data_IF_318018847562
#
_entry.id   IF_318018847562
#
_cell.length_a   1.000
_cell.length_b   1.000
_cell.length_c   1.000
_cell.angle_alpha   90.00
_cell.angle_beta   90.00
_cell.angle_gamma   90.00
#
_symmetry.space_group_name_H-M   'P 1'
#
loop_
_entity.id
_entity.type
_entity.pdbx_description
1 polymer ?
#
# COMPACT_ATOMS: atom_id res chain seq x y z
N UNK A 1 43.58 -2.65 -27.24
CA UNK A 1 41.96 -2.41 -27.63
C UNK A 1 41.38 -3.36 -26.39
N UNK A 2 41.16 -2.23 -25.66
CA UNK A 2 40.19 -2.29 -24.48
C UNK A 2 39.56 -1.14 -24.18
N UNK A 3 38.20 -1.02 -24.60
CA UNK A 3 37.36 0.27 -24.15
C UNK A 3 36.70 -0.23 -23.38
N UNK A 4 36.21 0.21 -21.79
CA UNK A 4 35.34 -0.03 -20.75
C UNK A 4 33.47 0.54 -21.30
N UNK A 5 33.09 -0.47 -21.01
CA UNK A 5 31.42 0.60 -20.95
C UNK A 5 31.22 0.34 -19.45
N UNK A 6 30.80 1.57 -18.87
CA UNK A 6 30.28 1.57 -17.73
C UNK A 6 28.94 1.74 -18.22
N UNK A 7 28.33 0.52 -17.19
CA UNK A 7 27.30 0.17 -17.56
C UNK A 7 26.55 1.20 -16.11
N UNK A 8 26.03 1.90 -16.28
CA UNK A 8 24.83 2.87 -15.35
C UNK A 8 23.75 1.38 -14.69
N UNK A 9 24.71 1.91 -12.78
CA UNK A 9 24.21 1.13 -11.99
C UNK A 9 22.72 1.70 -11.82
N UNK A 10 21.54 1.29 -12.63
CA UNK A 10 20.25 1.77 -12.22
C UNK A 10 19.43 1.02 -11.06
N UNK A 11 19.32 1.32 -10.05
CA UNK A 11 18.41 0.84 -8.87
C UNK A 11 17.28 -0.02 -9.22
N UNK A 12 17.04 -1.33 -8.35
CA UNK A 12 16.51 -2.48 -8.61
C UNK A 12 14.65 -1.81 -8.70
N UNK A 13 14.80 -0.78 -7.66
CA UNK A 13 13.34 -0.43 -7.15
C UNK A 13 12.48 0.06 -8.48
N UNK A 14 13.21 0.53 -9.48
CA UNK A 14 12.90 1.60 -10.50
C UNK A 14 11.98 0.74 -11.56
N UNK A 15 12.93 -0.39 -12.20
CA UNK A 15 12.06 -1.28 -13.23
C UNK A 15 10.95 -1.75 -12.93
N UNK A 16 10.53 -2.15 -11.49
CA UNK A 16 9.41 -3.05 -11.38
C UNK A 16 8.23 -2.31 -11.33
N UNK A 17 8.17 -1.02 -10.94
CA UNK A 17 7.31 0.14 -10.65
C UNK A 17 6.61 0.93 -12.03
N UNK A 18 7.93 0.52 -13.07
CA UNK A 18 7.19 1.25 -14.16
C UNK A 18 6.56 0.18 -15.01
N UNK A 19 7.08 -0.75 -14.99
CA UNK A 19 5.82 -2.09 -15.38
C UNK A 19 5.17 -2.51 -15.46
N UNK A 20 4.45 -2.27 -13.92
CA UNK A 20 2.84 -2.34 -13.31
C UNK A 20 2.22 -0.60 -14.14
N UNK A 21 2.39 0.04 -14.18
CA UNK A 21 1.38 1.47 -14.69
C UNK A 21 1.72 1.47 -16.26
N UNK A 22 1.96 0.57 -16.85
CA UNK A 22 2.19 0.55 -18.74
C UNK A 22 1.07 -0.39 -19.47
N UNK A 23 0.34 -1.34 -18.09
CA UNK A 23 -0.40 -1.98 -18.94
C UNK A 23 -1.82 -1.47 -19.01
N UNK A 24 -2.26 -0.66 -18.76
CA UNK A 24 -3.42 0.63 -19.02
C UNK A 24 -4.37 0.27 -20.70
N UNK A 25 -4.47 -0.61 -21.34
CA UNK A 25 -5.76 -0.28 -22.32
C UNK A 25 -7.03 0.24 -22.03
N UNK A 26 -7.38 0.95 -23.35
CA UNK A 26 -8.57 1.68 -23.12
C UNK A 26 -9.83 0.81 -22.96
N UNK A 27 -11.16 0.85 -21.90
CA UNK A 27 -12.39 -0.18 -21.31
C UNK A 27 -13.29 1.03 -22.69
N UNK A 28 -13.84 1.00 -23.65
CA UNK A 28 -14.84 1.18 -24.15
C UNK A 28 -16.34 0.75 -24.03
N UNK A 29 -17.03 1.47 -23.10
CA UNK A 29 -18.33 1.50 -23.04
C UNK A 29 -19.31 1.16 -23.42
N UNK A 30 -20.83 0.17 -23.30
CA UNK A 30 -21.33 0.08 -23.99
C UNK A 30 -22.84 -0.16 -23.35
N UNK A 31 -23.79 0.52 -23.06
CA UNK A 31 -25.45 0.21 -22.44
C UNK A 31 -26.25 -0.42 -23.51
N UNK A 32 -26.51 -1.34 -22.62
CA UNK A 32 -27.97 -1.75 -23.09
C UNK A 32 -28.76 -2.05 -21.82
N UNK A 33 -29.97 -1.02 -21.12
CA UNK A 33 -31.25 -1.98 -20.87
C UNK A 33 -31.89 -2.81 -21.77
N UNK A 34 -32.76 -3.51 -21.25
CA UNK A 34 -34.36 -3.68 -20.48
C UNK A 34 -34.59 -5.47 -20.10
N UNK A 35 -35.37 -5.06 -19.26
CA UNK A 35 -36.26 -6.31 -18.80
C UNK A 35 -36.42 -7.54 -18.51
N UNK A 36 -37.05 -7.64 -17.06
CA UNK A 36 -37.41 -9.00 -16.87
C UNK A 36 -37.99 -8.91 -14.96
N UNK A 37 -39.04 -8.17 -14.72
CA UNK A 37 -39.90 -8.39 -13.72
C UNK A 37 -41.07 -9.29 -13.20
N UNK A 38 -41.26 -10.60 -13.89
CA UNK A 38 -41.98 -11.26 -13.91
C UNK A 38 -41.90 -12.71 -13.21
N UNK A 39 -40.23 -13.02 -12.20
CA UNK A 39 -39.50 -14.29 -12.13
C UNK A 39 -39.35 -14.25 -10.34
N UNK A 40 -39.58 -12.84 -9.75
CA UNK A 40 -39.05 -13.04 -7.92
C UNK A 40 -40.32 -13.65 -7.26
N UNK A 41 -41.40 -14.06 -7.83
CA UNK A 41 -42.73 -14.27 -6.85
C UNK A 41 -42.58 -15.75 -6.61
N UNK A 42 -42.45 -16.53 -7.62
CA UNK A 42 -42.58 -17.93 -7.85
C UNK A 42 -40.95 -18.69 -7.08
N UNK A 43 -39.75 -18.16 -6.82
CA UNK A 43 -38.82 -18.60 -5.97
C UNK A 43 -39.14 -18.54 -4.67
N UNK A 44 -39.77 -17.31 -4.45
CA UNK A 44 -39.56 -16.95 -3.13
C UNK A 44 -40.74 -17.93 -1.86
N UNK A 45 -41.62 -18.90 -2.99
CA UNK A 45 -42.52 -19.96 -2.54
C UNK A 45 -41.76 -20.75 -1.94
N UNK A 46 -40.78 -21.37 -3.04
CA UNK A 46 -40.22 -22.74 -3.00
C UNK A 46 -38.77 -22.18 -2.27
N UNK A 47 -38.53 -21.21 -1.63
CA UNK A 47 -37.37 -20.83 -0.65
C UNK A 47 -38.33 -21.16 1.12
N UNK A 48 -39.31 -21.30 0.88
CA UNK A 48 -39.98 -21.41 2.42
C UNK A 48 -40.02 -22.73 2.76
N UNK A 49 -40.50 -24.05 1.72
CA UNK A 49 -40.50 -25.05 2.07
C UNK A 49 -39.29 -26.11 2.56
N UNK A 50 -38.19 -25.05 2.01
CA UNK A 50 -36.81 -25.99 2.38
C UNK A 50 -36.08 -25.62 3.71
N UNK A 51 -37.13 -24.67 4.83
CA UNK A 51 -36.31 -24.40 6.15
C UNK A 51 -36.79 -25.32 7.13
N UNK A 52 -37.75 -26.60 6.71
CA UNK A 52 -37.45 -27.40 8.00
C UNK A 52 -36.76 -28.65 7.67
N UNK A 53 -35.61 -28.88 6.50
CA UNK A 53 -34.90 -29.62 6.95
C UNK A 53 -33.41 -29.30 7.17
N UNK A 54 -33.33 -28.23 8.10
CA UNK A 54 -31.56 -27.70 8.60
C UNK A 54 -31.57 -28.24 9.97
N UNK A 55 -32.18 -29.63 10.65
CA UNK A 55 -32.22 -30.18 11.53
C UNK A 55 -30.70 -30.34 11.89
N UNK A 56 -30.26 -30.22 13.06
CA UNK A 56 -28.73 -30.04 13.47
C UNK A 56 -27.87 -30.86 12.58
N UNK A 57 -26.71 -30.40 12.04
CA UNK A 57 -25.66 -31.42 11.78
C UNK A 57 -25.00 -31.70 13.33
N UNK A 58 -25.12 -32.55 13.59
CA UNK A 58 -24.55 -33.06 14.89
C UNK A 58 -23.13 -34.23 14.12
N UNK A 59 -23.39 -34.40 12.72
CA UNK A 59 -22.78 -35.15 12.09
C UNK A 59 -21.13 -34.91 11.79
N UNK A 60 -19.93 -35.32 12.51
CA UNK A 60 -18.54 -35.26 12.31
C UNK A 60 -18.78 -35.65 10.32
N UNK A 61 -18.17 -34.29 10.21
CA UNK A 61 -18.21 -34.57 8.08
C UNK A 61 -16.48 -35.09 8.43
N UNK A 62 -16.80 -36.30 7.98
CA UNK A 62 -15.16 -37.10 7.56
C UNK A 62 -14.92 -36.25 6.68
N UNK A 63 -13.03 -35.86 7.32
CA UNK A 63 -12.59 -34.73 6.34
C UNK A 63 -12.64 -35.29 4.76
N UNK A 64 -12.34 -34.67 3.62
CA UNK A 64 -12.09 -35.28 2.93
C UNK A 64 -10.73 -35.98 2.02
N UNK A 65 -11.65 -36.92 1.56
CA UNK A 65 -10.12 -38.10 1.62
C UNK A 65 -9.19 -37.33 0.97
N UNK A 66 -8.02 -38.07 0.88
CA UNK A 66 -6.41 -37.21 0.37
C UNK A 66 -6.81 -37.09 -1.39
N UNK A 67 -7.37 -37.73 -2.00
CA UNK A 67 -8.14 -37.91 -3.14
C UNK A 67 -8.74 -36.54 -3.51
N UNK A 68 -9.81 -36.08 -2.72
CA UNK A 68 -10.49 -35.11 -2.98
C UNK A 68 -9.61 -33.71 -2.10
N UNK A 69 -8.39 -33.88 -1.94
CA UNK A 69 -7.70 -33.02 -1.50
C UNK A 69 -6.49 -32.42 -2.94
N UNK A 70 -6.68 -33.23 -3.22
CA UNK A 70 -6.00 -32.85 -4.40
C UNK A 70 -6.45 -32.18 -5.62
N UNK A 71 -7.78 -32.11 -5.57
CA UNK A 71 -8.49 -31.33 -6.04
C UNK A 71 -8.04 -29.40 -6.08
N UNK A 72 -8.12 -29.37 -4.58
CA UNK A 72 -7.64 -28.15 -4.22
C UNK A 72 -5.90 -27.53 -4.98
N UNK A 73 -5.52 -28.86 -6.03
CA UNK A 73 -4.23 -28.20 -6.51
C UNK A 73 -4.61 -28.02 -7.72
N UNK A 74 -5.87 -27.78 -8.38
CA UNK A 74 -5.99 -27.93 -9.42
C UNK A 74 -5.47 -26.51 -10.49
N UNK A 75 -5.52 -25.43 -9.42
CA UNK A 75 -5.33 -23.86 -9.52
C UNK A 75 -3.86 -23.96 -9.85
N UNK A 76 -2.77 -25.13 -9.98
CA UNK A 76 -1.00 -24.87 -10.16
C UNK A 76 -1.40 -25.06 -11.47
N UNK A 77 -1.86 -25.81 -12.60
CA UNK A 77 -2.23 -25.95 -13.46
C UNK A 77 -2.26 -24.41 -14.52
N UNK A 78 -2.91 -23.82 -14.41
CA UNK A 78 -2.80 -22.23 -15.30
C UNK A 78 -1.98 -21.64 -14.50
N UNK A 79 -1.20 -21.71 -13.37
CA UNK A 79 -0.09 -21.01 -12.68
C UNK A 79 1.03 -21.18 -13.64
N UNK A 80 1.11 -22.89 -13.60
CA UNK A 80 2.09 -23.50 -14.66
C UNK A 80 2.14 -22.92 -15.85
N UNK A 81 0.84 -22.95 -16.49
CA UNK A 81 0.66 -22.63 -18.02
C UNK A 81 1.28 -20.68 -18.29
N UNK A 82 0.87 -20.04 -17.26
CA UNK A 82 1.01 -19.05 -17.22
C UNK A 82 2.76 -18.68 -17.17
N UNK A 83 3.65 -19.41 -15.57
CA UNK A 83 5.05 -19.08 -15.61
C UNK A 83 5.82 -19.85 -17.27
N UNK A 84 5.24 -20.90 -17.56
CA UNK A 84 5.66 -21.38 -19.20
C UNK A 84 5.29 -20.77 -20.06
N UNK A 85 4.09 -19.79 -19.98
CA UNK A 85 3.83 -18.99 -21.09
C UNK A 85 4.61 -17.84 -21.35
N UNK A 86 4.98 -16.88 -19.49
CA UNK A 86 5.87 -16.24 -19.42
C UNK A 86 7.33 -16.04 -20.25
N UNK A 87 8.09 -17.24 -19.63
CA UNK A 87 9.10 -17.66 -20.03
C UNK A 87 9.61 -17.89 -21.35
N UNK A 88 8.42 -18.19 -22.20
CA UNK A 88 8.25 -18.71 -23.35
C UNK A 88 8.61 -16.82 -24.26
N UNK A 89 8.16 -16.06 -23.69
CA UNK A 89 7.58 -14.86 -24.21
C UNK A 89 8.96 -14.22 -23.63
N UNK A 90 9.51 -14.14 -22.44
CA UNK A 90 10.22 -12.80 -22.13
C UNK A 90 12.19 -13.67 -21.50
N UNK A 91 11.87 -15.30 -21.31
CA UNK A 91 13.43 -15.52 -20.86
C UNK A 91 13.59 -16.27 -19.42
N UNK A 92 12.35 -15.26 -18.92
CA UNK A 92 12.49 -15.73 -17.65
C UNK A 92 10.63 -16.18 -16.59
N UNK A 93 11.44 -17.34 -15.88
CA UNK A 93 10.05 -17.89 -15.06
C UNK A 93 9.34 -16.95 -14.06
N UNK A 94 9.88 -15.82 -13.42
CA UNK A 94 9.74 -15.45 -11.91
C UNK A 94 9.33 -13.78 -12.24
N UNK A 95 9.15 -13.10 -13.49
CA UNK A 95 8.69 -11.87 -14.05
C UNK A 95 10.50 -11.60 -14.35
N UNK A 96 10.34 -10.26 -14.38
CA UNK A 96 12.17 -9.40 -14.62
C UNK A 96 12.93 -10.13 -13.37
N UNK A 97 14.26 -9.82 -14.05
CA UNK A 97 15.40 -10.16 -12.70
C UNK A 97 15.27 -9.09 -11.59
N UNK A 98 14.86 -7.79 -11.99
CA UNK A 98 14.54 -6.97 -10.69
C UNK A 98 13.57 -7.29 -9.95
N UNK A 99 12.67 -7.75 -10.37
CA UNK A 99 10.92 -7.94 -10.16
C UNK A 99 11.21 -9.44 -8.67
N UNK A 100 12.23 -10.33 -9.38
CA UNK A 100 12.63 -11.49 -8.75
C UNK A 100 13.74 -10.75 -7.24
N UNK A 101 14.60 -9.84 -7.82
CA UNK A 101 15.70 -9.87 -6.79
C UNK A 101 14.66 -8.91 -5.33
N UNK A 102 13.99 -8.26 -6.12
CA UNK A 102 13.23 -7.69 -4.73
C UNK A 102 12.01 -8.61 -4.39
N UNK A 103 11.62 -9.03 -5.08
CA UNK A 103 10.64 -10.23 -3.95
C UNK A 103 11.13 -11.24 -3.56
N UNK A 104 12.11 -11.67 -3.97
CA UNK A 104 12.25 -12.75 -3.40
C UNK A 104 13.63 -13.06 -2.48
N UNK A 105 15.09 -12.40 -3.70
CA UNK A 105 16.56 -12.60 -3.24
C UNK A 105 17.10 -11.62 -2.23
N UNK A 106 16.23 -10.37 -2.21
CA UNK A 106 16.37 -9.69 -1.05
C UNK A 106 15.32 -9.77 0.32
N UNK A 107 14.44 -10.43 -0.01
CA UNK A 107 13.67 -11.06 1.16
C UNK A 107 14.02 -12.00 2.14
N UNK A 108 15.28 -12.79 1.22
CA UNK A 108 15.47 -14.17 2.02
C UNK A 108 16.35 -13.86 3.44
N UNK A 109 16.69 -12.73 4.26
CA UNK A 109 17.39 -12.50 5.20
C UNK A 109 16.36 -12.80 6.82
N UNK A 110 17.27 -13.47 7.28
CA UNK A 110 16.34 -13.97 8.58
C UNK A 110 15.80 -13.52 9.59
N UNK A 111 16.61 -12.43 9.80
CA UNK A 111 16.25 -10.79 10.43
C UNK A 111 15.00 -9.94 9.58
N UNK A 112 14.84 -10.08 8.72
CA UNK A 112 14.20 -9.14 7.76
C UNK A 112 13.02 -10.44 7.75
N UNK A 113 12.60 -11.41 7.66
CA UNK A 113 11.49 -12.42 7.17
C UNK A 113 11.03 -12.42 8.74
N UNK A 114 11.50 -12.69 10.09
CA UNK A 114 11.06 -11.66 11.57
C UNK A 114 10.07 -11.03 11.58
N UNK A 115 11.02 -9.75 10.78
CA UNK A 115 10.51 -8.59 11.46
C UNK A 115 9.34 -8.02 10.43
N UNK A 116 9.52 -8.89 9.38
CA UNK A 116 8.29 -8.78 8.15
C UNK A 116 6.66 -9.73 8.82
N UNK A 117 7.32 -10.90 9.50
CA UNK A 117 6.34 -11.73 10.27
C UNK A 117 5.69 -10.92 11.27
N UNK A 118 6.53 -10.10 12.11
CA UNK A 118 5.62 -8.65 13.10
C UNK A 118 4.88 -8.28 12.65
N UNK A 119 5.16 -7.41 11.69
CA UNK A 119 4.64 -6.64 10.54
C UNK A 119 3.31 -6.97 10.27
N UNK A 120 3.34 -8.31 9.98
CA UNK A 120 2.43 -8.58 9.32
C UNK A 120 1.13 -9.34 10.38
N UNK A 121 1.77 -9.97 11.22
CA UNK A 121 0.66 -9.69 12.71
C UNK A 121 0.24 -8.72 13.06
N UNK A 122 0.84 -7.41 13.23
CA UNK A 122 0.21 -6.32 13.65
C UNK A 122 -1.22 -5.90 12.63
N UNK A 123 -0.85 -5.80 11.16
CA UNK A 123 -1.44 -5.89 10.04
C UNK A 123 -2.52 -6.64 10.02
N UNK A 124 -2.52 -7.92 10.62
CA UNK A 124 -3.85 -8.74 10.69
C UNK A 124 -4.62 -8.96 12.29
N UNK A 125 -3.84 -8.33 12.79
CA UNK A 125 -4.57 -8.19 14.29
C UNK A 125 -4.61 -6.94 14.82
N UNK A 126 -4.06 -5.64 14.67
CA UNK A 126 -4.00 -4.61 15.29
C UNK A 126 -4.36 -3.15 14.71
N UNK A 127 -3.75 -3.35 13.35
CA UNK A 127 -3.91 -1.84 12.52
C UNK A 127 -5.08 -1.38 12.19
N UNK A 128 -5.18 -0.29 11.81
CA UNK A 128 -5.92 0.92 11.50
C UNK A 128 -7.19 0.38 12.33
N UNK A 129 -7.14 0.68 13.56
CA UNK A 129 -8.09 0.21 15.29
C UNK A 129 -8.67 -1.56 15.29
N UNK A 130 -8.22 -2.07 14.51
CA UNK A 130 -8.67 -3.36 14.64
C UNK A 130 -8.00 -4.03 15.59
N UNK A 131 -7.41 -3.55 16.48
CA UNK A 131 -6.63 -3.57 17.66
C UNK A 131 -7.72 -3.47 19.05
N UNK A 132 -8.80 -2.49 18.80
CA UNK A 132 -9.53 -2.75 19.58
C UNK A 132 -10.55 -3.75 19.01
N UNK A 133 -11.00 -4.60 18.49
CA UNK A 133 -11.53 -6.09 18.24
C UNK A 133 -10.77 -6.84 18.87
N UNK A 134 -9.67 -7.16 18.39
CA UNK A 134 -8.58 -8.23 19.35
C UNK A 134 -8.53 -8.27 20.64
N UNK A 135 -8.37 -7.03 21.08
CA UNK A 135 -8.14 -6.83 22.35
C UNK A 135 -9.68 -7.19 23.19
N UNK A 136 -10.83 -6.40 22.97
CA UNK A 136 -12.15 -7.02 22.94
C UNK A 136 -12.09 -8.60 23.34
N UNK A 137 -11.98 -9.31 22.13
CA UNK A 137 -11.79 -10.84 21.74
C UNK A 137 -10.89 -11.51 23.02
N UNK A 138 -9.50 -10.81 22.94
CA UNK A 138 -8.33 -11.41 24.44
C UNK A 138 -9.31 -11.50 25.43
N UNK A 139 -9.68 -9.96 26.00
CA UNK A 139 -10.75 -9.88 27.61
C UNK A 139 -11.66 -10.70 27.74
N UNK A 140 -12.71 -10.60 26.52
CA UNK A 140 -13.74 -11.67 26.59
C UNK A 140 -13.80 -13.05 26.52
N UNK A 141 -12.54 -13.76 26.76
CA UNK A 141 -11.99 -15.14 26.55
C UNK A 141 -11.78 -15.29 28.29
N UNK A 142 -11.85 -14.24 28.80
CA UNK A 142 -11.60 -14.57 30.17
C UNK A 142 -13.26 -14.99 31.16
N UNK A 143 -14.14 -14.72 30.27
CA UNK A 143 -15.70 -14.86 31.09
C UNK A 143 -16.04 -16.17 30.43
N UNK A 144 -17.03 -17.27 31.31
CA UNK A 144 -17.78 -17.83 30.14
C UNK A 144 -18.81 -17.39 29.25
N UNK A 145 -18.63 -18.63 28.73
CA UNK A 145 -20.11 -18.80 27.46
C UNK A 145 -21.04 -18.21 28.15
N UNK A 146 -21.81 -17.32 27.70
CA UNK A 146 -22.98 -17.37 28.26
C UNK A 146 -24.36 -17.95 27.69
N UNK A 147 -24.95 -18.71 28.96
CA UNK A 147 -25.81 -19.65 28.56
C UNK A 147 -27.11 -18.87 28.53
N UNK A 148 -28.28 -19.87 27.41
CA UNK A 148 -29.09 -19.26 27.20
C UNK A 148 -30.70 -20.31 27.14
N UNK A 149 -31.18 -20.69 26.77
CA UNK A 149 -32.49 -21.53 27.55
C UNK A 149 -31.97 -22.61 26.46
N UNK A 150 -31.49 -22.62 25.41
CA UNK A 150 -30.55 -23.85 24.46
C UNK A 150 -29.23 -24.15 24.60
N UNK A 151 -28.88 -23.94 25.73
CA UNK A 151 -27.62 -24.01 26.41
C UNK A 151 -26.89 -22.92 25.65
N UNK A 152 -25.59 -22.76 25.81
CA UNK A 152 -24.00 -22.16 25.71
C UNK A 152 -24.55 -21.13 24.50
N UNK A 153 -24.08 -19.98 24.24
CA UNK A 153 -23.96 -19.33 22.80
C UNK A 153 -23.04 -20.42 22.02
N UNK A 154 -23.68 -20.74 20.46
CA UNK A 154 -22.77 -21.20 19.50
C UNK A 154 -21.61 -20.36 19.23
N UNK A 155 -20.16 -21.44 18.83
CA UNK A 155 -19.01 -20.83 18.62
C UNK A 155 -19.14 -21.05 16.90
N UNK A 156 -18.42 -20.80 16.39
CA UNK A 156 -17.95 -21.33 15.18
C UNK A 156 -17.06 -22.88 15.79
N UNK A 157 -17.48 -23.70 14.90
CA UNK A 157 -16.95 -25.06 15.04
C UNK A 157 -15.16 -25.41 15.49
N UNK A 158 -14.76 -25.92 16.26
CA UNK A 158 -13.42 -25.60 16.57
C UNK A 158 -12.49 -25.78 15.17
N UNK A 159 -12.81 -27.15 14.57
CA UNK A 159 -12.31 -27.37 13.13
C UNK A 159 -11.90 -26.34 12.12
N UNK A 160 -13.63 -26.00 12.41
CA UNK A 160 -13.61 -24.32 11.25
C UNK A 160 -12.65 -23.35 11.71
N UNK A 161 -12.37 -22.97 12.87
CA UNK A 161 -11.44 -22.05 13.78
C UNK A 161 -9.53 -22.30 13.52
N UNK A 162 -9.66 -23.57 13.47
CA UNK A 162 -8.09 -24.25 13.12
C UNK A 162 -8.18 -24.66 11.28
N UNK A 163 -9.06 -24.23 11.00
CA UNK A 163 -9.43 -24.23 9.14
C UNK A 163 -9.12 -22.57 8.90
N UNK A 164 -9.28 -21.57 9.55
CA UNK A 164 -9.25 -20.09 9.17
C UNK A 164 -7.79 -19.99 10.03
N UNK A 165 -7.17 -20.41 11.14
CA UNK A 165 -5.96 -20.05 11.93
C UNK A 165 -4.71 -21.06 10.29
N UNK A 166 -4.83 -21.97 10.18
CA UNK A 166 -4.08 -22.52 9.09
C UNK A 166 -3.81 -22.12 8.08
N UNK A 167 -5.13 -21.19 7.44
CA UNK A 167 -4.91 -20.61 6.33
C UNK A 167 -4.34 -18.85 6.64
N UNK A 168 -4.58 -18.51 7.79
CA UNK A 168 -4.01 -17.14 7.79
C UNK A 168 -2.52 -17.26 8.25
N UNK A 169 -1.79 -18.62 9.26
CA UNK A 169 -1.09 -18.94 9.52
C UNK A 169 0.40 -19.11 7.73
N UNK A 170 -0.47 -19.84 7.12
CA UNK A 170 0.36 -20.03 6.04
C UNK A 170 0.52 -18.89 5.17
N UNK A 171 -0.33 -18.28 5.25
CA UNK A 171 -0.36 -16.91 4.19
C UNK A 171 0.37 -15.65 4.58
N UNK A 172 0.42 -15.48 6.27
CA UNK A 172 1.24 -14.85 6.88
C UNK A 172 2.40 -15.06 6.94
N UNK A 173 3.06 -16.49 7.01
CA UNK A 173 4.58 -16.83 6.76
C UNK A 173 4.73 -16.37 5.48
N UNK A 174 3.88 -16.83 4.91
CA UNK A 174 4.42 -16.91 2.86
C UNK A 174 4.65 -15.59 2.74
N UNK A 175 3.98 -14.35 3.01
CA UNK A 175 4.52 -13.18 2.52
C UNK A 175 4.91 -12.35 3.85
N UNK A 176 5.49 -13.02 4.97
CA UNK A 176 6.57 -12.80 5.41
C UNK A 176 8.47 -12.81 5.00
N UNK A 177 8.22 -13.88 3.60
CA UNK A 177 9.19 -14.77 3.47
C UNK A 177 9.72 -14.06 1.85
N UNK A 178 8.67 -14.33 1.49
CA UNK A 178 7.87 -13.55 -0.03
C UNK A 178 7.45 -12.07 0.11
N UNK A 179 8.03 -11.51 -1.36
CA UNK A 179 7.31 -10.12 -1.08
C UNK A 179 7.96 -8.93 -0.53
N UNK A 180 8.44 -8.43 -1.68
CA UNK A 180 9.52 -7.18 -1.27
C UNK A 180 8.65 -5.97 -0.44
N UNK A 181 7.34 -5.72 -0.89
CA UNK A 181 6.71 -4.83 0.26
C UNK A 181 5.70 -5.11 1.32
N UNK A 182 5.79 -4.38 2.16
CA UNK A 182 5.26 -5.27 3.33
C UNK A 182 3.59 -3.82 3.39
N UNK A 183 2.97 -3.74 2.55
CA UNK A 183 1.62 -3.48 2.66
C UNK A 183 0.33 -3.96 3.13
N UNK A 184 -0.38 -3.14 3.80
CA UNK A 184 -1.58 -4.11 4.74
C UNK A 184 -2.36 -4.92 4.23
N UNK A 185 -2.60 -3.93 2.55
CA UNK A 185 -3.69 -4.52 1.46
C UNK A 185 -3.97 -6.03 1.31
N UNK A 186 -2.33 -6.33 1.19
CA UNK A 186 -1.70 -7.76 1.60
C UNK A 186 -2.48 -8.76 1.98
N UNK A 187 -3.01 -8.46 3.89
CA UNK A 187 -3.68 -9.19 4.17
C UNK A 187 -5.17 -9.44 4.05
N UNK A 188 -5.83 -8.60 3.38
CA UNK A 188 -7.43 -8.44 3.39
C UNK A 188 -7.86 -10.07 2.97
N UNK A 189 -7.11 -10.51 2.40
CA UNK A 189 -7.63 -12.13 2.53
C UNK A 189 -8.09 -12.93 3.75
N UNK A 190 -7.65 -12.54 4.57
CA UNK A 190 -7.38 -13.25 5.93
C UNK A 190 -7.63 -12.37 7.16
N UNK A 191 -7.64 -11.37 7.12
CA UNK A 191 -8.64 -10.03 7.78
C UNK A 191 -9.80 -10.40 8.20
N UNK A 192 -10.78 -10.83 7.34
CA UNK A 192 -12.20 -11.23 7.84
C UNK A 192 -11.85 -12.49 8.52
N UNK A 193 -11.19 -13.69 8.24
CA UNK A 193 -11.10 -14.71 9.38
C UNK A 193 -11.05 -14.11 10.20
N UNK A 194 -10.35 -13.59 10.82
CA UNK A 194 -9.70 -12.49 11.73
C UNK A 194 -10.96 -12.25 12.77
N UNK A 195 -11.32 -11.05 12.16
CA UNK A 195 -12.54 -10.67 12.76
C UNK A 195 -13.93 -11.71 13.03
N UNK A 196 -14.13 -12.40 11.98
CA UNK A 196 -15.42 -13.79 12.31
C UNK A 196 -15.15 -14.27 13.36
N UNK A 197 -13.59 -14.46 13.72
CA UNK A 197 -13.44 -15.43 14.94
C UNK A 197 -13.53 -14.29 16.46
N UNK A 198 -13.26 -13.34 16.12
CA UNK A 198 -13.22 -12.00 17.03
C UNK A 198 -14.16 -11.35 17.52
N UNK A 199 -15.34 -11.14 16.65
CA UNK A 199 -16.80 -11.22 16.63
C UNK A 199 -17.71 -12.54 17.38
N UNK A 200 -17.44 -13.72 16.54
CA UNK A 200 -18.09 -14.93 17.49
C UNK A 200 -17.65 -14.71 18.81
N UNK A 201 -16.18 -14.61 19.45
CA UNK A 201 -16.11 -14.85 20.43
C UNK A 201 -16.71 -14.06 21.33
N UNK A 202 -16.42 -12.64 21.01
CA UNK A 202 -16.94 -11.45 22.10
C UNK A 202 -18.63 -12.07 22.16
N UNK A 203 -19.45 -11.96 20.96
CA UNK A 203 -20.52 -12.13 20.78
C UNK A 203 -21.45 -13.51 22.05
N UNK A 204 -20.16 -14.64 21.40
CA UNK A 204 -20.55 -15.49 22.86
C UNK A 204 -20.19 -15.39 24.41
N UNK A 205 -19.12 -14.14 24.78
CA UNK A 205 -19.03 -13.99 25.87
C UNK A 205 -19.50 -13.19 26.62
N UNK A 206 -19.50 -11.88 26.21
CA UNK A 206 -20.09 -10.66 26.79
C UNK A 206 -21.12 -10.47 26.33
N UNK A 207 -22.05 -10.13 27.51
CA UNK A 207 -23.52 -9.33 27.37
C UNK A 207 -23.64 -7.92 27.00
N UNK A 208 -22.67 -6.99 27.29
CA UNK A 208 -22.44 -6.02 26.24
C UNK A 208 -22.19 -6.14 25.01
N UNK A 209 -22.17 -7.29 24.53
CA UNK A 209 -21.43 -7.09 22.91
C UNK A 209 -21.93 -6.22 21.77
N UNK A 210 -23.03 -5.93 21.86
CA UNK A 210 -23.46 -4.81 20.76
C UNK A 210 -22.96 -3.17 21.53
N UNK A 211 -22.64 -3.14 21.95
CA UNK A 211 -22.26 -1.94 22.71
C UNK A 211 -20.55 -1.82 22.03
N UNK A 212 -19.99 -2.78 22.35
CA UNK A 212 -18.43 -3.43 22.43
C UNK A 212 -18.33 -3.30 20.32
N UNK A 213 -19.38 -3.90 19.78
CA UNK A 213 -18.97 -4.10 18.29
C UNK A 213 -19.78 -2.57 17.98
N UNK A 214 -20.36 -1.53 18.33
CA UNK A 214 -20.02 -0.63 18.22
C UNK A 214 -18.73 0.99 18.08
N UNK A 215 -18.45 0.65 19.37
CA UNK A 215 -17.40 1.32 19.19
C UNK A 215 -15.99 0.64 18.62
N UNK A 216 -16.26 -0.68 18.02
CA UNK A 216 -14.75 -1.17 17.04
C UNK A 216 -15.45 -0.48 15.53
N UNK A 217 -16.57 -0.36 15.86
CA UNK A 217 -17.12 0.04 14.05
C UNK A 217 -17.05 1.61 14.30
N UNK A 218 -17.10 2.19 15.01
CA UNK A 218 -17.04 3.72 15.03
C UNK A 218 -15.83 3.73 15.05
N UNK A 219 -14.77 3.08 16.02
CA UNK A 219 -13.03 3.45 15.50
C UNK A 219 -12.72 3.32 13.83
N UNK A 220 -13.66 1.39 13.36
CA UNK A 220 -13.47 1.53 12.09
C UNK A 220 -13.51 2.85 11.08
N UNK A 221 -14.84 3.75 11.58
CA UNK A 221 -15.02 4.78 10.12
C UNK A 221 -14.18 5.80 10.77
N UNK A 222 -13.72 5.97 12.37
CA UNK A 222 -13.01 7.14 12.49
C UNK A 222 -11.53 6.92 11.52
N UNK A 223 -10.94 6.07 11.75
CA UNK A 223 -9.92 5.32 11.18
C UNK A 223 -9.57 5.49 9.62
N UNK A 224 -10.69 6.20 9.09
CA UNK A 224 -10.93 6.81 7.17
C UNK A 224 -10.42 7.79 6.96
N UNK A 225 -10.80 8.63 8.45
CA UNK A 225 -10.17 10.22 8.24
C UNK A 225 -9.09 10.60 9.15
N UNK A 226 -8.84 9.48 10.39
CA UNK A 226 -7.63 10.10 11.41
C UNK A 226 -6.24 9.45 11.35
N UNK A 227 -5.45 10.30 10.91
CA UNK A 227 -4.36 9.22 10.77
C UNK A 227 -3.77 8.51 11.98
N UNK A 228 -3.04 7.57 12.07
CA UNK A 228 -2.60 6.74 13.60
C UNK A 228 -1.58 7.25 13.78
N UNK A 229 -1.30 6.79 15.21
CA UNK A 229 0.12 7.36 15.44
C UNK A 229 1.49 6.41 15.03
N UNK A 230 1.31 5.84 13.97
CA UNK A 230 2.84 5.28 13.20
C UNK A 230 2.61 5.35 11.77
N UNK A 231 3.51 5.32 11.44
CA UNK A 231 3.69 5.16 10.26
C UNK A 231 3.05 4.04 9.14
N UNK A 232 2.28 4.30 7.98
CA UNK A 232 1.00 4.01 7.07
C UNK A 232 1.34 4.55 6.04
N UNK A 233 0.55 3.14 4.89
CA UNK A 233 0.79 3.92 3.70
C UNK A 233 -1.08 4.56 3.08
N UNK A 234 -0.53 5.52 2.50
CA UNK A 234 -1.84 6.59 2.30
C UNK A 234 -2.77 6.11 2.23
N UNK A 235 -2.90 4.75 1.03
CA UNK A 235 -3.62 4.27 0.30
C UNK A 235 -4.75 3.33 1.62
N UNK A 236 -4.52 3.67 2.91
CA UNK A 236 -4.73 2.76 3.75
C UNK A 236 -6.10 3.29 4.30
N UNK A 237 -6.46 5.02 3.98
CA UNK A 237 -7.40 5.43 4.39
C UNK A 237 -7.83 6.83 3.45
N UNK A 238 -8.48 7.50 3.84
CA UNK A 238 -8.65 8.82 3.12
C UNK A 238 -7.53 10.16 3.02
N UNK A 239 -6.56 9.54 3.92
CA UNK A 239 -5.36 10.42 3.30
C UNK A 239 -4.72 10.18 1.41
N UNK A 240 -5.14 9.24 1.27
CA UNK A 240 -4.90 8.92 -0.49
C UNK A 240 -5.87 9.85 -0.98
N UNK A 241 -6.78 9.97 -0.66
CA UNK A 241 -7.13 11.40 -0.96
C UNK A 241 -7.11 12.69 -1.38
N UNK A 242 -6.36 12.81 -0.36
CA UNK A 242 -5.79 13.93 0.27
C UNK A 242 -4.78 14.44 -0.34
N UNK A 243 -3.41 12.65 -0.44
CA UNK A 243 -2.43 12.96 -1.18
C UNK A 243 -3.02 13.53 -2.72
N UNK A 244 -4.09 13.06 -3.42
CA UNK A 244 -4.07 13.10 -4.66
C UNK A 244 -4.66 15.06 -4.89
N UNK A 245 -5.28 15.14 -4.35
CA UNK A 245 -5.63 16.66 -4.32
C UNK A 245 -4.38 17.47 -4.19
N UNK A 246 -3.50 17.21 -2.99
CA UNK A 246 -2.38 17.76 -2.62
C UNK A 246 -0.98 18.09 -4.29
N UNK A 247 -1.41 16.97 -4.69
CA UNK A 247 -1.04 16.77 -5.64
C UNK A 247 -1.08 17.04 -7.20
N UNK A 248 -2.36 17.02 -7.79
CA UNK A 248 -3.44 17.53 -8.64
C UNK A 248 -3.07 19.26 -8.31
N UNK A 249 -3.56 19.82 -7.36
CA UNK A 249 -2.74 21.39 -6.99
C UNK A 249 -1.90 21.64 -7.04
N UNK A 250 -0.98 20.86 -6.89
CA UNK A 250 0.65 21.72 -6.95
C UNK A 250 1.06 21.48 -8.71
N UNK A 251 0.83 20.50 -9.04
CA UNK A 251 0.83 19.63 -10.56
C UNK A 251 0.41 20.67 -11.80
N UNK A 252 -0.61 21.52 -11.28
CA UNK A 252 -1.60 22.64 -12.32
C UNK A 252 -0.92 23.55 -12.18
N UNK A 253 -0.61 23.91 -10.74
CA UNK A 253 0.12 25.11 -10.35
C UNK A 253 1.69 25.51 -10.96
N UNK A 254 2.59 23.98 -11.30
CA UNK A 254 4.13 23.92 -11.73
C UNK A 254 3.62 23.95 -13.50
N UNK A 255 2.13 23.46 -14.18
CA UNK A 255 1.90 23.87 -15.17
C UNK A 255 1.82 24.70 -15.65
N UNK A 256 0.65 25.19 -14.95
CA UNK A 256 0.37 26.79 -15.41
C UNK A 256 1.48 27.69 -15.10
N UNK A 257 2.83 27.23 -14.35
CA UNK A 257 4.04 28.61 -14.09
C UNK A 257 5.06 28.28 -15.07
N UNK A 258 5.25 27.48 -15.13
CA UNK A 258 6.55 26.15 -16.26
C UNK A 258 6.26 25.56 -17.15
N UNK A 259 5.40 25.60 -17.98
CA UNK A 259 5.07 24.73 -18.89
C UNK A 259 6.32 23.77 -19.89
N UNK A 260 7.35 24.06 -19.98
CA UNK A 260 8.18 23.80 -20.73
C UNK A 260 9.55 23.75 -19.79
N UNK A 261 9.97 23.79 -18.47
CA UNK A 261 10.44 23.30 -17.14
C UNK A 261 10.86 22.20 -17.53
N UNK A 262 11.92 21.36 -17.50
CA UNK A 262 12.76 20.68 -16.55
C UNK A 262 12.52 19.69 -15.39
N UNK A 263 11.62 19.02 -15.07
CA UNK A 263 10.98 18.77 -13.44
C UNK A 263 11.71 17.75 -13.13
N UNK A 264 12.32 18.16 -11.81
CA UNK A 264 13.27 17.33 -10.95
C UNK A 264 12.10 16.18 -10.09
N UNK A 265 12.35 14.99 -10.50
CA UNK A 265 11.13 14.36 -9.27
C UNK A 265 11.28 13.21 -9.02
N UNK A 266 10.45 12.64 -7.75
CA UNK A 266 10.65 11.12 -8.43
C UNK A 266 9.34 10.37 -8.48
N UNK A 267 9.73 9.28 -8.44
CA UNK A 267 8.04 8.62 -8.78
C UNK A 267 6.98 8.42 -7.14
N UNK A 268 5.93 8.39 -7.50
CA UNK A 268 4.94 8.23 -8.68
C UNK A 268 4.91 9.99 -9.38
N UNK A 269 5.39 11.08 -8.58
CA UNK A 269 5.01 12.37 -9.48
C UNK A 269 5.92 12.41 -10.65
N UNK A 270 7.26 11.95 -10.88
CA UNK A 270 7.27 11.63 -12.88
C UNK A 270 6.62 11.14 -13.52
N UNK A 271 5.32 10.07 -12.74
CA UNK A 271 4.68 9.29 -13.87
C UNK A 271 3.31 10.66 -14.21
N UNK A 272 2.91 11.12 -12.82
CA UNK A 272 1.82 12.11 -12.57
C UNK A 272 2.09 13.59 -13.62
N UNK A 273 3.50 14.15 -13.76
CA UNK A 273 3.51 14.98 -14.28
C UNK A 273 4.15 14.50 -16.07
N UNK A 274 4.44 13.30 -16.75
CA UNK A 274 4.65 12.86 -17.80
C UNK A 274 3.58 11.81 -18.88
N UNK A 275 2.12 11.62 -17.93
CA UNK A 275 1.11 10.79 -17.97
C UNK A 275 -0.10 11.41 -17.86
N UNK A 276 -0.34 12.33 -18.90
CA UNK A 276 -1.73 13.21 -18.62
C UNK A 276 -3.14 12.29 -18.87
N UNK A 277 -3.16 11.21 -18.97
CA UNK A 277 -4.54 10.62 -18.30
C UNK A 277 -4.28 10.00 -16.88
N UNK A 278 -3.73 10.55 -16.63
CA UNK A 278 -3.54 10.22 -14.67
C UNK A 278 -3.85 11.46 -14.35
N UNK A 279 -4.40 12.23 -15.14
CA UNK A 279 -5.50 13.44 -14.52
C UNK A 279 -4.56 14.59 -13.59
N UNK A 280 -3.30 14.60 -13.59
CA UNK A 280 -2.80 15.64 -12.96
C UNK A 280 -2.47 16.54 -13.61
N UNK A 281 -1.82 16.94 -14.79
CA UNK A 281 -1.55 17.56 -15.56
C UNK A 281 -2.17 17.27 -16.99
N UNK A 282 -2.33 18.45 -18.03
CA UNK A 282 -3.26 18.14 -19.23
C UNK A 282 -1.69 18.02 -20.46
N UNK A 283 -0.91 18.30 -20.07
CA UNK A 283 0.30 17.87 -21.09
C UNK A 283 1.74 17.69 -20.67
N UNK A 284 2.40 16.08 -21.23
CA UNK A 284 3.29 15.46 -20.93
C UNK A 284 4.43 17.16 -20.73
N UNK A 285 4.89 17.03 -19.37
CA UNK A 285 6.35 18.11 -18.88
C UNK A 285 7.39 17.06 -18.83
N UNK A 286 8.92 17.50 -19.13
CA UNK A 286 10.20 16.85 -19.20
C UNK A 286 10.42 16.75 -17.54
N UNK A 287 10.89 15.39 -17.38
CA UNK A 287 10.70 14.66 -16.13
C UNK A 287 12.74 14.24 -15.77
N UNK A 288 13.10 14.91 -14.98
CA UNK A 288 14.55 14.54 -14.47
C UNK A 288 14.44 13.84 -13.81
N UNK A 289 14.27 12.56 -13.11
CA UNK A 289 13.61 11.54 -12.40
C UNK A 289 14.66 11.04 -10.89
N UNK A 290 14.47 11.25 -10.13
CA UNK A 290 15.25 10.83 -8.92
C UNK A 290 14.47 9.91 -7.89
N UNK A 291 15.45 9.33 -7.34
CA UNK A 291 15.04 7.98 -6.52
C UNK A 291 14.05 8.23 -5.19
N UNK A 292 14.71 9.18 -4.71
CA UNK A 292 14.00 9.90 -3.31
C UNK A 292 14.65 11.33 -2.89
N UNK A 293 13.54 11.88 -1.63
CA UNK A 293 14.46 13.29 -1.32
C UNK A 293 15.46 13.14 -0.48
N UNK A 294 15.99 11.96 -0.38
CA UNK A 294 17.11 11.89 0.58
C UNK A 294 18.04 12.92 0.49
N UNK A 295 18.46 13.55 1.95
CA UNK A 295 19.76 14.93 1.58
C UNK A 295 20.83 14.07 0.48
N UNK A 296 21.41 12.79 0.38
CA UNK A 296 22.28 12.07 -0.42
C UNK A 296 21.60 12.54 -1.77
N UNK A 297 20.68 12.42 -2.39
CA UNK A 297 20.06 12.25 -3.20
C UNK A 297 20.19 13.60 -4.27
N UNK A 298 19.68 14.30 -2.97
CA UNK A 298 19.35 15.96 -3.41
C UNK A 298 20.77 16.51 -3.65
N UNK A 299 21.93 16.48 -2.42
CA UNK A 299 23.04 16.65 -2.88
C UNK A 299 23.82 16.42 -4.28
N UNK A 300 23.58 15.19 -4.97
CA UNK A 300 24.11 14.58 -5.75
C UNK A 300 23.23 15.54 -7.25
N UNK A 301 22.19 15.47 -7.02
CA UNK A 301 21.29 16.34 -7.77
C UNK A 301 21.66 17.62 -8.25
N UNK A 302 22.20 18.34 -6.94
CA UNK A 302 22.83 20.01 -6.34
C UNK A 302 23.80 19.88 -7.82
N UNK A 303 24.48 19.01 -7.64
CA UNK A 303 25.88 18.91 -8.60
C UNK A 303 25.85 19.54 -10.19
N UNK A 304 24.40 18.33 -10.27
CA UNK A 304 24.16 18.41 -11.57
C UNK A 304 22.98 19.44 -11.98
N UNK A 305 22.84 20.69 -11.09
CA UNK A 305 21.41 21.53 -10.95
C UNK A 305 21.14 22.23 -12.95
N UNK A 306 22.58 22.12 -13.53
CA UNK A 306 21.98 22.50 -14.94
C UNK A 306 20.73 21.39 -15.74
N UNK A 307 20.68 20.46 -15.11
CA UNK A 307 19.70 19.43 -15.86
C UNK A 307 18.23 19.54 -15.69
N UNK A 308 17.89 20.21 -15.03
CA UNK A 308 16.64 20.50 -14.49
C UNK A 308 16.71 22.50 -13.95
N UNK A 309 15.07 22.90 -14.20
CA UNK A 309 14.89 24.22 -14.19
C UNK A 309 13.94 24.30 -12.38
N UNK A 310 13.25 23.18 -12.06
CA UNK A 310 12.09 23.55 -11.26
C UNK A 310 12.30 21.93 -10.62
N UNK A 311 12.57 21.66 -9.19
CA UNK A 311 12.38 20.68 -8.65
C UNK A 311 10.42 20.43 -7.86
N UNK A 312 9.94 19.42 -8.06
CA UNK A 312 8.59 18.72 -7.16
C UNK A 312 9.29 18.14 -6.36
N UNK A 313 8.81 18.48 -4.80
CA UNK A 313 9.59 17.62 -4.04
C UNK A 313 7.94 16.66 -3.32
N UNK A 314 7.76 15.99 -2.39
CA UNK A 314 6.68 15.76 -2.00
C UNK A 314 7.49 14.67 -0.71
N UNK A 315 6.11 14.58 -0.08
CA UNK A 315 6.35 13.33 1.21
C UNK A 315 6.20 12.10 0.87
N UNK A 316 7.31 11.44 0.21
CA UNK A 316 6.88 10.21 -0.06
C UNK A 316 6.46 9.07 1.13
N UNK A 317 6.59 9.49 2.07
CA UNK A 317 5.63 8.88 3.38
C UNK A 317 5.37 9.41 4.63
N UNK A 318 4.26 8.81 4.96
CA UNK A 318 3.47 9.49 5.77
C UNK A 318 4.46 8.22 7.41
N UNK A 319 4.58 9.99 7.67
CA UNK A 319 6.01 9.24 9.04
C UNK A 319 5.44 10.54 10.51
N UNK A 320 4.90 9.89 10.87
CA UNK A 320 4.55 10.85 12.42
C UNK A 320 6.33 10.39 13.79
N UNK A 321 6.33 11.49 14.31
CA UNK A 321 7.20 10.91 15.36
C UNK A 321 7.00 10.38 16.41
N UNK A 322 7.49 9.17 16.51
CA UNK A 322 7.43 7.97 17.77
C UNK A 322 8.53 7.99 18.65
N UNK A 323 8.25 7.37 19.46
CA UNK A 323 9.22 7.51 20.89
C UNK A 323 10.58 6.32 20.19
N UNK A 324 10.29 4.86 19.02
CA UNK A 324 11.08 4.57 18.41
C UNK A 324 11.90 5.46 17.39
N UNK A 325 11.57 6.55 17.21
CA UNK A 325 12.69 7.49 16.12
C UNK A 325 14.06 7.71 16.83
N UNK A 326 13.91 7.76 18.05
CA UNK A 326 15.38 7.59 18.78
C UNK A 326 16.23 6.12 19.09
N UNK A 327 15.95 5.85 18.54
CA UNK A 327 16.23 3.97 18.20
C UNK A 327 16.90 3.89 16.84
N UNK A 328 18.41 3.90 16.95
CA UNK A 328 19.00 3.98 15.74
C UNK A 328 19.10 2.59 15.35
N UNK A 329 19.26 1.90 15.99
CA UNK A 329 18.87 0.45 15.09
C UNK A 329 17.66 0.21 14.39
N UNK A 330 16.53 0.73 15.02
CA UNK A 330 15.20 0.62 14.55
C UNK A 330 15.47 1.43 13.45
N UNK A 331 15.97 2.51 12.98
CA UNK A 331 16.13 3.21 11.63
C UNK A 331 17.24 2.32 11.03
N UNK A 332 18.30 2.06 11.52
CA UNK A 332 18.77 1.25 10.67
C UNK A 332 18.31 -0.12 9.57
N UNK A 333 17.51 -0.81 10.61
CA UNK A 333 16.65 -2.43 9.91
C UNK A 333 15.82 -1.15 9.23
N UNK A 334 14.93 -0.47 9.36
CA UNK A 334 14.08 0.34 8.45
C UNK A 334 14.53 0.28 7.13
N UNK A 335 15.42 1.23 7.04
CA UNK A 335 16.27 1.69 5.94
C UNK A 335 16.84 0.67 5.15
N UNK A 336 17.33 -0.31 5.71
CA UNK A 336 18.38 -1.53 5.23
C UNK A 336 17.29 -2.40 4.39
N UNK A 337 16.02 -2.79 5.27
CA UNK A 337 15.26 -4.20 5.17
C UNK A 337 13.88 -3.52 4.38
N UNK A 338 13.65 -2.20 4.67
CA UNK A 338 11.69 -1.81 4.12
C UNK A 338 12.20 -0.47 3.24
N UNK A 339 13.77 -0.04 2.63
CA UNK A 339 13.85 1.03 1.91
C UNK A 339 13.09 2.09 2.49
N UNK A 340 13.58 2.52 4.01
CA UNK A 340 13.09 3.56 4.63
C UNK A 340 13.87 4.17 4.57
N UNK A 341 13.67 5.73 4.50
CA UNK A 341 14.32 7.14 3.74
C UNK A 341 13.41 8.24 4.72
N UNK A 342 13.97 9.06 5.31
CA UNK A 342 13.48 10.74 5.60
C UNK A 342 14.00 11.82 4.36
N UNK A 343 12.39 11.89 4.20
CA UNK A 343 12.57 13.38 2.68
C UNK A 343 13.23 14.33 3.63
N UNK A 344 13.68 15.01 2.74
CA UNK A 344 14.26 16.56 3.40
C UNK A 344 13.19 17.58 3.40
N UNK A 345 12.14 18.19 4.39
CA UNK A 345 10.89 18.60 4.32
C UNK A 345 11.69 20.18 3.05
N UNK A 346 10.02 20.69 2.22
CA UNK A 346 10.49 21.31 1.15
C UNK A 346 11.83 22.55 1.29
N UNK A 347 11.49 23.42 2.65
CA UNK A 347 12.42 24.21 2.91
C UNK A 347 13.76 23.94 2.66
N UNK A 348 14.01 22.64 3.49
CA UNK A 348 15.95 22.33 3.43
C UNK A 348 16.27 21.73 1.83
N UNK A 349 14.74 21.33 1.42
CA UNK A 349 15.52 20.66 0.03
C UNK A 349 15.84 21.57 -1.13
N UNK A 350 15.11 22.88 -0.58
CA UNK A 350 15.35 24.02 -1.64
C UNK A 350 16.35 24.70 -1.42
N UNK A 351 16.95 24.67 0.39
CA UNK A 351 18.60 25.33 0.93
C UNK A 351 19.76 24.36 -0.05
N UNK A 352 19.26 22.95 -0.18
CA UNK A 352 20.32 22.50 -0.37
C UNK A 352 20.73 22.30 -1.99
N UNK A 353 18.95 22.31 -2.54
CA UNK A 353 19.21 22.61 -4.07
C UNK A 353 19.96 23.74 -4.77
N UNK A 354 20.27 24.63 -3.80
CA UNK A 354 20.47 26.26 -4.29
C UNK A 354 18.96 26.95 -4.71
N UNK A 355 18.02 26.28 -4.46
CA UNK A 355 16.69 26.80 -5.14
C UNK A 355 15.71 27.80 -4.16
N UNK A 356 14.37 28.58 -4.98
CA UNK A 356 13.44 29.30 -4.28
C UNK A 356 12.50 28.09 -3.95
N UNK A 357 12.03 28.22 -3.14
CA UNK A 357 10.77 27.51 -2.49
C UNK A 357 9.41 28.66 -2.95
N UNK A 358 8.81 27.70 -4.11
CA UNK A 358 7.96 29.38 -4.70
C UNK A 358 6.48 28.65 -4.72
N UNK A 359 5.76 27.59 -4.33
CA UNK A 359 4.80 26.62 -4.15
C UNK A 359 5.20 25.86 -2.62
N UNK A 360 4.40 25.53 -1.95
CA UNK A 360 4.02 24.83 -0.94
C UNK A 360 2.89 24.45 -0.06
N UNK A 361 2.24 23.18 -0.03
CA UNK A 361 1.30 23.01 0.79
C UNK A 361 1.54 21.61 1.48
N UNK A 362 0.65 21.59 2.38
CA UNK A 362 0.81 20.78 3.71
C UNK A 362 -0.90 20.49 4.09
N UNK A 363 -0.97 19.11 4.04
CA UNK A 363 -2.54 18.40 4.23
C UNK A 363 -2.48 17.23 5.41
N UNK A 364 -2.70 17.24 6.36
CA UNK A 364 -2.66 16.17 7.43
C UNK A 364 -1.27 15.16 7.47
N UNK A 365 -0.59 16.16 7.61
CA UNK A 365 0.73 15.48 8.03
C UNK A 365 1.54 14.85 6.47
N UNK A 366 1.10 15.30 5.14
CA UNK A 366 1.94 15.36 4.03
C UNK A 366 2.16 16.19 3.42
N UNK A 367 2.89 16.77 2.39
CA UNK A 367 3.52 17.64 2.01
C UNK A 367 3.64 17.96 0.36
N UNK A 368 3.53 18.83 -0.08
CA UNK A 368 4.39 19.21 -1.59
C UNK A 368 5.02 20.36 -1.80
N UNK A 369 5.76 20.37 -2.65
CA UNK A 369 6.63 21.53 -3.03
C UNK A 369 7.18 21.88 -4.23
N UNK A 370 7.29 23.18 -4.87
CA UNK A 370 8.22 23.76 -6.22
C UNK A 370 9.20 24.37 -5.71
N UNK A 371 10.33 24.01 -6.39
CA UNK A 371 11.69 24.50 -5.65
C UNK A 371 11.95 25.54 -7.32
N UNK A 372 11.96 26.45 -7.24
CA UNK A 372 12.33 27.32 -8.60
C UNK A 372 14.13 27.23 -8.16
N UNK A 373 14.93 26.89 -9.53
CA UNK A 373 15.89 26.81 -9.48
C UNK A 373 16.89 27.99 -9.67
N UNK A 374 17.76 28.79 -9.00
CA UNK A 374 18.57 29.64 -9.17
C UNK A 374 19.60 30.04 -10.40
N UNK A 375 19.90 30.09 -11.33
CA UNK A 375 20.48 30.41 -12.44
C UNK A 375 21.83 30.91 -12.18
N UNK A 376 23.00 30.94 -12.13
CA UNK A 376 23.98 32.00 -11.98
C UNK A 376 24.36 32.70 -12.76
N UNK A 377 23.34 32.66 -14.14
CA UNK A 377 23.58 32.92 -15.17
C UNK A 377 22.34 34.60 -14.86
N UNK A 378 21.58 34.03 -14.05
CA UNK A 378 20.09 35.61 -13.88
C UNK A 378 20.66 36.03 -12.02
N UNK A 379 21.72 35.19 -11.39
CA UNK A 379 22.64 36.11 -10.24
C UNK A 379 23.36 37.18 -11.09
N UNK A 380 24.40 36.77 -12.20
CA UNK A 380 24.87 37.77 -13.00
C UNK A 380 23.76 39.05 -13.42
N UNK A 381 22.86 39.07 -13.89
CA UNK A 381 22.07 39.73 -14.32
C UNK A 381 21.61 40.64 -13.18
N UNK A 382 20.91 40.13 -12.53
CA UNK A 382 20.20 40.90 -11.55
C UNK A 382 21.69 41.52 -10.77
N UNK A 383 22.62 41.44 -10.19
CA UNK A 383 23.75 42.02 -9.67
C UNK A 383 24.13 43.52 -10.61
N UNK A 384 24.44 43.13 -12.50
CA UNK A 384 24.43 44.13 -13.26
C UNK A 384 23.35 45.26 -13.15
N UNK A 385 22.01 44.70 -13.21
CA UNK A 385 20.49 45.09 -13.00
C UNK A 385 20.91 46.35 -11.73
N UNK A 386 21.26 46.00 -10.69
CA UNK A 386 21.28 46.68 -9.62
C UNK A 386 22.66 47.76 -9.47
N UNK A 387 23.89 47.31 -10.49
CA UNK A 387 25.12 47.97 -10.05
C UNK A 387 24.79 49.18 -11.47
N UNK A 388 23.73 48.73 -12.42
CA UNK A 388 23.88 49.79 -13.48
C UNK A 388 22.79 51.44 -12.65
N UNK A 389 21.97 51.51 -11.70
CA UNK A 389 20.96 52.38 -10.81
C UNK A 389 22.28 53.04 -10.24
N UNK A 390 23.14 53.45 -10.40
CA UNK A 390 24.32 54.50 -9.77
C UNK A 390 24.47 55.47 -10.71
#
# INVERSE_FOLDING_TARGET
IFTSREAEHESPARQCREQEADQGEPRQGRHKNSGETHDIASAAAKSANTREAIGGTTGTRALPGWKSALVLLVPIIPLAAWYAYHYFRTGFIFGNPEFFHYNVQATLHPLRIVLALLLRIWQTAGYMNLYLLTIACALAMRAQPIQTADGPRPRIAVPVQLGFLAVAAVYVITLAVVGGAVLARYMLPIVPLVILVCVSTVWRRLHLWNFVLIIVAVAFVAGLFVNPPYGFAPEDNLAYRDYIHLHQDAERWLQARYPKARVLTAWPASGEVTKPYLGYVDRPMQVVQMEDFTAEQLLSAADVGSRFDVALVFSTKYQPRTIFDRWRKWQEWKARYFGFHLDLPPEAAASVLGGRLVYVERKQGQWVGIIEIVKIEEALIRTSKASGDR
#
